data_IF_615191625895
#
_entry.id   IF_615191625895
#
_cell.length_a   1.000
_cell.length_b   1.000
_cell.length_c   1.000
_cell.angle_alpha   90.00
_cell.angle_beta   90.00
_cell.angle_gamma   90.00
#
_symmetry.space_group_name_H-M   'P 1'
#
loop_
_entity.id
_entity.type
_entity.pdbx_description
1 polymer ?
#
# COMPACT_ATOMS: atom_id res chain seq x y z
N UNK A 1 -21.51 -1.52 5.27
CA UNK A 1 -20.38 -1.17 4.43
C UNK A 1 -19.63 -2.27 4.49
N UNK A 2 -19.17 -3.42 3.69
CA UNK A 2 -18.51 -3.81 4.22
C UNK A 2 -16.56 -3.51 3.72
N UNK A 3 -15.57 -4.04 4.75
CA UNK A 3 -14.00 -3.79 4.53
C UNK A 3 -13.77 -4.13 2.62
N UNK A 4 -14.56 -4.76 1.90
CA UNK A 4 -13.47 -4.49 0.60
C UNK A 4 -14.30 -3.30 -0.19
N UNK A 5 -15.49 -3.00 0.54
CA UNK A 5 -15.64 -1.67 -0.27
C UNK A 5 -15.56 -0.24 0.28
N UNK A 6 -14.74 -0.39 0.84
CA UNK A 6 -13.76 0.69 1.40
C UNK A 6 -12.68 0.84 0.90
N UNK A 7 -12.25 -0.36 1.17
CA UNK A 7 -10.65 -0.28 -0.55
C UNK A 7 -10.99 -0.10 -1.40
N UNK A 8 -12.26 -0.97 -2.20
CA UNK A 8 -12.44 -0.47 -3.62
C UNK A 8 -12.32 0.91 -3.84
N UNK A 9 -13.08 1.80 -2.60
CA UNK A 9 -13.53 3.10 -2.72
C UNK A 9 -12.33 3.76 -3.00
N UNK A 10 -11.54 3.72 -1.85
CA UNK A 10 -10.58 3.96 -1.79
C UNK A 10 -9.38 3.72 -3.05
N UNK A 11 -8.91 2.75 -3.84
CA UNK A 11 -8.57 2.51 -4.62
C UNK A 11 -8.92 2.72 -5.88
N UNK A 12 -10.40 3.37 -6.03
CA UNK A 12 -11.36 3.69 -7.57
C UNK A 12 -10.06 4.80 -8.05
N UNK A 13 -9.62 4.96 -9.24
CA UNK A 13 -8.98 5.91 -10.03
C UNK A 13 -7.46 5.88 -9.68
N UNK A 14 -7.03 5.31 -8.62
CA UNK A 14 -5.58 5.40 -8.66
C UNK A 14 -4.91 3.76 -8.52
N UNK A 15 -6.15 2.42 -9.11
CA UNK A 15 -5.29 1.14 -9.88
C UNK A 15 -4.85 1.54 -10.36
N UNK A 16 -3.62 0.62 -10.09
CA UNK A 16 -2.13 1.01 -11.18
C UNK A 16 -1.27 2.34 -10.93
N UNK A 17 -1.53 3.02 -9.89
CA UNK A 17 -1.04 4.52 -9.86
C UNK A 17 -0.27 3.83 -8.33
N UNK A 18 1.11 3.50 -8.84
CA UNK A 18 1.87 3.48 -7.58
C UNK A 18 1.82 4.30 -5.98
N UNK A 19 2.64 6.02 -6.99
CA UNK A 19 3.03 6.59 -6.28
C UNK A 19 0.99 7.26 -5.63
N UNK A 20 0.24 7.40 -6.35
CA UNK A 20 -1.45 7.64 -5.36
C UNK A 20 -1.38 6.96 -4.62
N UNK A 21 -1.25 5.87 -4.97
CA UNK A 21 -1.32 4.60 -3.78
C UNK A 21 -0.53 4.79 -2.67
N UNK A 22 0.89 4.74 -2.54
CA UNK A 22 1.16 4.90 -1.59
C UNK A 22 1.13 6.11 -0.66
N UNK A 23 1.05 7.37 -1.56
CA UNK A 23 0.82 8.46 -1.09
C UNK A 23 -0.39 8.78 -0.17
N UNK A 24 -1.72 7.91 0.04
CA UNK A 24 -2.68 7.58 0.36
C UNK A 24 -3.17 6.40 1.24
N UNK A 25 -2.06 5.52 1.66
CA UNK A 25 -2.01 4.59 2.67
C UNK A 25 -2.64 4.86 3.87
N UNK A 26 -2.42 5.52 4.89
CA UNK A 26 -3.21 6.56 5.70
C UNK A 26 -4.69 6.43 5.86
N UNK A 27 -4.92 6.13 4.69
CA UNK A 27 -6.29 6.16 4.93
C UNK A 27 -6.92 5.41 4.85
N UNK A 28 -6.80 3.85 4.68
CA UNK A 28 -6.96 2.52 4.63
C UNK A 28 -6.35 1.81 5.80
N UNK A 29 -5.36 1.80 6.18
CA UNK A 29 -4.11 1.42 7.00
C UNK A 29 -4.77 1.72 8.93
N UNK A 30 -4.60 0.91 9.88
CA UNK A 30 -5.00 1.31 10.90
C UNK A 30 -3.93 1.60 11.52
N UNK A 31 -3.82 2.74 12.62
CA UNK A 31 -3.11 3.34 13.50
C UNK A 31 -2.33 2.98 14.11
N UNK A 32 -2.11 1.12 14.23
CA UNK A 32 -0.92 0.45 15.11
C UNK A 32 -0.01 -0.33 13.89
N UNK A 33 -0.32 -0.08 12.66
CA UNK A 33 0.71 -0.39 11.77
C UNK A 33 1.96 0.42 11.41
N UNK A 34 2.41 1.26 12.01
CA UNK A 34 3.62 2.12 12.13
C UNK A 34 3.53 2.71 10.61
N UNK A 35 2.58 2.74 9.64
CA UNK A 35 2.58 3.60 8.22
C UNK A 35 3.08 5.08 9.03
N UNK A 36 3.76 5.57 8.16
CA UNK A 36 3.97 7.23 8.22
C UNK A 36 3.49 7.52 6.76
N UNK A 37 2.52 8.64 6.62
CA UNK A 37 1.99 9.29 5.62
C UNK A 37 3.11 9.59 4.25
N UNK A 38 3.42 9.96 3.66
CA UNK A 38 4.03 9.81 2.71
C UNK A 38 3.87 11.01 1.72
N UNK A 39 4.26 12.23 1.28
CA UNK A 39 3.42 13.21 0.51
C UNK A 39 4.09 13.03 -1.01
N UNK A 40 3.44 12.82 -1.87
CA UNK A 40 3.73 12.59 -3.45
C UNK A 40 4.77 13.47 -3.77
N UNK A 41 5.02 14.34 -2.96
CA UNK A 41 6.24 15.38 -3.52
C UNK A 41 7.79 14.37 -3.19
N UNK A 42 7.77 13.24 -2.55
CA UNK A 42 8.27 12.74 -1.98
C UNK A 42 8.69 11.21 -2.69
N UNK A 43 7.74 11.33 -3.71
CA UNK A 43 7.59 10.20 -4.61
C UNK A 43 8.05 10.58 -6.02
N UNK A 44 8.33 11.54 -6.69
CA UNK A 44 8.98 12.28 -7.81
C UNK A 44 10.01 10.85 -8.45
N UNK A 45 10.97 10.64 -7.81
CA UNK A 45 11.96 9.74 -8.42
C UNK A 45 11.65 8.26 -7.97
N UNK A 46 12.35 7.44 -9.21
CA UNK A 46 12.06 6.24 -9.04
C UNK A 46 12.59 5.27 -7.56
N UNK A 47 13.79 5.98 -7.49
CA UNK A 47 14.53 5.52 -6.22
C UNK A 47 13.91 5.57 -5.02
N UNK A 48 13.40 6.73 -4.39
CA UNK A 48 11.97 7.21 -3.29
C UNK A 48 10.89 6.42 -3.42
N UNK A 49 10.49 6.18 -4.43
CA UNK A 49 8.95 5.25 -4.58
C UNK A 49 9.44 3.90 -4.65
N UNK A 50 10.42 3.37 -5.38
CA UNK A 50 11.18 1.97 -4.69
C UNK A 50 11.41 1.73 -3.13
N UNK A 51 11.81 2.93 -2.91
CA UNK A 51 12.22 2.54 -1.10
C UNK A 51 11.19 2.75 -0.62
N UNK A 52 10.07 3.47 -0.51
CA UNK A 52 8.74 3.60 0.25
C UNK A 52 7.45 2.16 -0.19
N UNK A 53 7.65 1.81 -1.66
CA UNK A 53 6.80 0.31 -1.50
C UNK A 53 7.54 -0.79 -0.65
N UNK A 54 8.94 -0.55 -1.02
CA UNK A 54 9.41 -1.79 -0.02
C UNK A 54 9.09 -1.27 1.59
N UNK A 55 9.58 -0.33 1.84
CA UNK A 55 8.73 0.07 3.29
C UNK A 55 6.83 -0.72 3.84
N UNK A 56 6.29 -0.26 2.93
CA UNK A 56 4.65 -0.40 2.86
C UNK A 56 4.88 -1.74 2.49
N UNK A 57 5.39 -2.60 1.61
CA UNK A 57 5.20 -3.89 1.37
C UNK A 57 5.63 -5.05 2.73
N UNK A 58 6.73 -4.44 3.22
CA UNK A 58 6.89 -4.93 4.87
C UNK A 58 6.25 -4.81 6.00
N UNK A 59 5.27 -3.61 6.14
CA UNK A 59 4.55 -3.54 7.26
C UNK A 59 2.79 -4.19 6.82
N UNK A 60 3.27 -4.30 5.64
CA UNK A 60 1.66 -5.11 5.18
C UNK A 60 1.71 -6.68 4.69
N UNK A 61 3.23 -7.02 4.88
CA UNK A 61 3.11 -8.42 4.47
C UNK A 61 2.67 -9.26 5.71
N UNK A 62 1.97 -10.46 5.38
CA UNK A 62 1.35 -11.54 5.83
C UNK A 62 1.76 -11.65 7.32
N UNK A 63 2.74 -12.27 7.07
CA UNK A 63 3.90 -12.74 8.11
C UNK A 63 3.86 -11.70 9.31
N UNK A 64 4.36 -10.47 8.60
CA UNK A 64 4.35 -9.35 9.19
C UNK A 64 3.46 -8.72 10.52
N UNK A 65 2.74 -8.62 9.55
CA UNK A 65 0.83 -8.57 10.40
C UNK A 65 0.79 -9.45 11.85
N UNK A 66 0.68 -11.31 10.64
CA UNK A 66 0.34 -12.13 12.33
C UNK A 66 1.11 -12.17 13.23
N UNK A 67 2.56 -11.40 12.97
CA UNK A 67 3.47 -11.59 14.14
C UNK A 67 3.41 -10.43 14.92
N UNK A 68 2.42 -9.25 14.64
CA UNK A 68 1.73 -8.49 15.49
C UNK A 68 1.02 -8.57 15.78
N UNK A 69 0.23 -9.66 16.11
CA UNK A 69 -1.28 -9.69 16.39
C UNK A 69 -2.05 -9.25 15.99
N UNK A 70 -2.27 -8.76 14.91
CA UNK A 70 -3.42 -8.53 14.01
C UNK A 70 -4.65 -8.91 13.98
N UNK A 71 -5.59 -8.18 14.10
CA UNK A 71 -7.10 -8.25 14.27
C UNK A 71 -7.94 -9.44 12.34
N UNK A 72 -8.43 -10.37 12.47
CA UNK A 72 -8.81 -10.73 11.31
C UNK A 72 -9.38 -9.74 10.42
N UNK A 73 -9.75 -8.35 10.72
CA UNK A 73 -9.99 -7.17 9.76
C UNK A 73 -8.52 -6.73 9.12
N UNK A 74 -7.52 -6.50 10.18
CA UNK A 74 -6.45 -6.05 9.83
C UNK A 74 -5.42 -6.45 8.56
N UNK A 75 -5.66 -8.19 9.15
CA UNK A 75 -5.30 -9.03 8.33
C UNK A 75 -5.82 -8.86 6.52
N UNK A 76 -7.02 -8.87 6.55
CA UNK A 76 -7.67 -8.25 5.59
C UNK A 76 -7.59 -7.49 4.70
N UNK A 77 -7.52 -6.04 5.78
CA UNK A 77 -6.80 -4.66 4.69
C UNK A 77 -5.94 -5.17 4.16
N UNK A 78 -4.84 -5.42 4.87
CA UNK A 78 -3.26 -6.01 4.81
C UNK A 78 -3.18 -6.53 3.29
N UNK A 79 -3.79 -7.74 3.31
CA UNK A 79 -3.96 -8.54 2.09
C UNK A 79 -4.33 -7.87 0.60
N UNK A 80 -5.53 -7.46 0.92
CA UNK A 80 -6.31 -6.55 -0.46
C UNK A 80 -5.41 -5.37 -0.74
N UNK A 81 -4.68 -4.25 0.16
CA UNK A 81 -3.91 -3.44 0.04
C UNK A 81 -2.67 -3.64 -0.40
N UNK A 82 -1.95 -5.02 0.07
CA UNK A 82 -0.66 -5.43 -0.77
C UNK A 82 -0.77 -6.02 -1.92
N UNK A 83 -2.09 -6.51 -2.55
CA UNK A 83 -1.98 -6.99 -4.18
C UNK A 83 -2.58 -5.71 -4.86
N UNK A 84 -3.07 -5.26 -4.14
CA UNK A 84 -3.51 -3.71 -5.28
C UNK A 84 -1.82 -2.65 -5.41
N UNK A 85 -1.05 -2.81 -4.24
CA UNK A 85 0.59 -2.44 -4.68
C UNK A 85 1.27 -3.58 -5.56
N UNK A 86 1.04 -4.39 -5.11
CA UNK A 86 2.07 -5.84 -6.47
C UNK A 86 1.55 -5.01 -7.55
N UNK A 87 0.21 -4.98 -7.92
CA UNK A 87 -0.26 -4.60 -9.39
C UNK A 87 0.35 -3.40 -9.67
N UNK A 88 0.40 -2.18 -9.05
CA UNK A 88 0.93 -0.80 -8.89
C UNK A 88 2.58 -0.98 -9.58
N UNK A 89 3.16 -2.16 -8.87
CA UNK A 89 4.58 -2.11 -8.66
C UNK A 89 4.98 -2.85 -9.87
N UNK A 90 4.54 -3.58 -10.32
CA UNK A 90 4.75 -4.61 -12.04
C UNK A 90 4.30 -3.06 -12.84
N UNK A 91 3.40 -2.39 -13.19
CA UNK A 91 3.67 -1.75 -13.92
C UNK A 91 3.82 -0.35 -14.06
N UNK A 92 4.70 -0.15 -12.54
CA UNK A 92 5.93 0.80 -12.46
C UNK A 92 7.06 0.67 -12.67
N UNK A 93 7.24 -0.65 -12.11
CA UNK A 93 8.58 -1.44 -12.74
C UNK A 93 8.80 -1.10 -14.09
N UNK A 94 7.76 -1.92 -15.16
CA UNK A 94 7.97 -2.15 -16.40
C UNK A 94 7.68 -0.57 -17.12
N UNK A 95 7.60 0.22 -16.74
CA UNK A 95 7.12 1.78 -16.97
C UNK A 95 8.79 2.50 -16.71
N UNK A 96 9.32 2.85 -15.68
CA UNK A 96 10.46 3.52 -15.22
C UNK A 96 11.93 2.62 -14.37
N UNK A 97 11.80 1.66 -14.40
CA UNK A 97 13.20 0.80 -14.04
C UNK A 97 13.60 -0.07 -15.28
N UNK A 98 13.03 0.17 -16.32
CA UNK A 98 14.05 -0.84 -17.75
C UNK A 98 13.77 0.17 -19.12
#
# INVERSE_FOLDING_TARGET
MTLDGDIKRWAAGKEGNLRALLSTLQYVLWPECDWKPVPLTDLIIAASVKKVYRKATLILHPDKVQQKGATLHQKCIAEHVFELLKGAWNKFSSEELF
#
